data_IF_992954010422
#
_entry.id   IF_992954010422
#
_cell.length_a   1.000
_cell.length_b   1.000
_cell.length_c   1.000
_cell.angle_alpha   90.00
_cell.angle_beta   90.00
_cell.angle_gamma   90.00
#
_symmetry.space_group_name_H-M   'P 1'
#
loop_
_entity.id
_entity.type
_entity.pdbx_description
1 polymer ?
#
# COMPACT_ATOMS: atom_id res chain seq x y z
N UNK A 1 -1.52 6.95 -19.14
CA UNK A 1 -2.31 7.66 -18.62
C UNK A 1 -3.38 7.82 -18.15
N UNK A 2 -3.18 7.55 -17.06
CA UNK A 2 -4.61 7.43 -16.22
C UNK A 2 -4.67 9.14 -14.89
N UNK A 3 -5.07 7.99 -14.04
CA UNK A 3 -5.14 9.20 -12.31
C UNK A 3 -4.28 9.34 -11.76
N UNK A 4 -2.44 8.68 -12.18
CA UNK A 4 -1.59 9.19 -11.77
C UNK A 4 -0.05 10.04 -13.04
N UNK A 5 0.86 10.55 -12.30
CA UNK A 5 1.71 10.94 -13.09
C UNK A 5 1.86 12.33 -13.63
N UNK A 6 0.48 13.32 -14.13
CA UNK A 6 0.43 14.17 -14.58
C UNK A 6 0.36 15.44 -13.89
N UNK A 7 -1.05 15.62 -13.08
CA UNK A 7 -1.26 16.75 -12.19
C UNK A 7 -1.47 16.39 -10.92
N UNK A 8 -0.12 16.79 -10.00
CA UNK A 8 0.07 16.43 -8.64
C UNK A 8 -1.25 17.08 -7.86
N UNK A 9 -1.98 18.25 -8.09
CA UNK A 9 -3.02 18.40 -7.49
C UNK A 9 -4.20 17.20 -7.50
N UNK A 10 -4.45 16.96 -8.91
CA UNK A 10 -5.45 15.87 -8.78
C UNK A 10 -4.86 14.41 -8.27
N UNK A 11 -3.81 14.04 -8.60
CA UNK A 11 -3.20 12.83 -7.96
C UNK A 11 -3.57 12.53 -6.18
N UNK A 12 -3.33 13.71 -5.57
CA UNK A 12 -2.56 14.03 -4.09
C UNK A 12 -4.84 13.82 -3.83
N UNK A 13 -5.77 14.63 -4.96
CA UNK A 13 -7.09 13.95 -4.66
C UNK A 13 -7.81 12.74 -4.52
N UNK A 14 -6.93 12.00 -5.61
CA UNK A 14 -7.05 10.48 -5.68
C UNK A 14 -6.93 9.71 -4.86
N UNK A 15 -5.43 9.93 -3.90
CA UNK A 15 -5.04 9.73 -2.89
C UNK A 15 -5.68 9.47 -1.44
N UNK A 16 -6.33 11.20 -1.49
CA UNK A 16 -7.84 11.71 -0.41
C UNK A 16 -9.02 10.29 0.02
N UNK A 17 -9.42 10.33 -2.08
CA UNK A 17 -10.52 9.24 -2.21
C UNK A 17 -10.18 7.98 -1.76
N UNK A 18 -8.93 7.50 -1.79
CA UNK A 18 -8.86 5.96 -1.70
C UNK A 18 -8.98 5.74 -0.06
N UNK A 19 -8.45 6.91 0.79
CA UNK A 19 -8.31 6.67 2.36
C UNK A 19 -9.86 6.87 2.78
N UNK A 20 -11.02 8.26 2.01
CA UNK A 20 -11.63 8.55 2.63
C UNK A 20 -13.18 7.66 2.10
N UNK A 21 -12.68 6.92 1.40
CA UNK A 21 -13.66 5.85 1.05
C UNK A 21 -12.88 4.14 1.35
N UNK A 22 -12.33 3.88 2.47
CA UNK A 22 -11.40 3.13 3.21
C UNK A 22 -12.34 1.24 3.26
N UNK A 23 -13.92 1.31 2.78
CA UNK A 23 -14.84 0.54 3.09
C UNK A 23 -14.87 -0.32 1.66
N UNK A 24 -13.82 0.42 0.62
CA UNK A 24 -14.22 0.29 -0.85
C UNK A 24 -12.86 -0.44 -1.20
N UNK A 25 -12.75 -1.53 -1.91
CA UNK A 25 -11.50 -1.59 -2.51
C UNK A 25 -11.36 -0.89 -3.69
N UNK A 26 -10.21 -0.52 -4.14
CA UNK A 26 -9.67 0.64 -5.20
C UNK A 26 -8.29 0.62 -5.50
N UNK A 27 -7.88 0.09 -6.74
CA UNK A 27 -6.43 0.20 -6.73
C UNK A 27 -6.59 1.66 -8.26
N UNK A 28 -5.65 2.55 -7.66
CA UNK A 28 -5.24 2.97 -8.96
C UNK A 28 -3.93 2.83 -9.84
N UNK A 29 -4.27 2.66 -11.34
CA UNK A 29 -3.00 1.78 -11.66
C UNK A 29 -2.63 3.12 -12.76
N UNK A 30 -1.24 3.48 -12.33
CA UNK A 30 -0.62 4.34 -12.82
C UNK A 30 0.02 4.12 -14.46
N UNK A 31 1.15 4.71 -14.96
CA UNK A 31 1.93 3.71 -16.11
C UNK A 31 3.13 2.88 -15.20
N UNK A 32 3.39 3.77 -14.27
CA UNK A 32 4.67 2.44 -13.46
C UNK A 32 4.54 2.12 -11.92
N UNK A 33 3.29 2.64 -11.88
CA UNK A 33 2.86 2.00 -9.93
C UNK A 33 1.58 1.92 -10.31
N UNK A 34 1.16 1.31 -9.30
CA UNK A 34 -0.46 1.06 -8.60
C UNK A 34 -0.34 1.70 -7.32
N UNK A 35 -1.27 2.21 -6.42
CA UNK A 35 -1.81 2.94 -5.11
C UNK A 35 -3.04 1.78 -4.76
N UNK A 36 -3.21 1.82 -3.84
CA UNK A 36 -4.68 1.36 -2.71
C UNK A 36 -4.10 1.74 -1.69
N UNK A 37 -5.34 1.41 -0.94
CA UNK A 37 -5.64 1.73 0.51
C UNK A 37 -5.20 0.38 1.38
N UNK A 38 -4.85 0.32 2.15
CA UNK A 38 -4.86 -1.16 3.18
C UNK A 38 -6.07 -1.17 3.90
N UNK A 39 -7.07 -1.62 4.10
CA UNK A 39 -8.32 -1.17 5.42
C UNK A 39 -7.81 -2.52 6.29
N UNK A 40 -7.13 -3.65 6.10
CA UNK A 40 -7.16 -4.57 7.16
C UNK A 40 -6.14 -5.47 7.33
N UNK A 41 -5.27 -5.84 7.52
CA UNK A 41 -4.01 -6.88 7.47
C UNK A 41 -4.31 -7.95 6.22
N UNK A 42 -3.10 -7.16 5.18
CA UNK A 42 -3.41 -8.41 3.85
C UNK A 42 -1.81 -9.00 3.43
N UNK A 43 -2.52 -10.11 3.10
CA UNK A 43 -0.62 -11.11 2.31
C UNK A 43 -0.92 -10.79 0.97
N UNK A 44 0.36 -10.54 0.39
CA UNK A 44 0.52 -10.17 -1.10
C UNK A 44 1.83 -11.54 -1.12
N UNK A 45 1.58 -12.10 -2.44
CA UNK A 45 2.31 -12.52 -3.01
C UNK A 45 3.34 -11.85 -4.19
N UNK A 46 4.52 -11.64 -3.74
CA UNK A 46 5.55 -10.85 -4.60
C UNK A 46 7.28 -11.41 -5.01
N UNK A 47 7.52 -10.95 -6.39
CA UNK A 47 8.95 -11.30 -6.27
C UNK A 47 10.06 -10.66 -5.57
N UNK A 48 10.85 -10.94 -5.19
CA UNK A 48 12.01 -10.64 -4.57
C UNK A 48 12.40 -9.34 -4.46
N UNK A 49 13.28 -8.59 -4.07
CA UNK A 49 13.67 -7.65 -4.65
C UNK A 49 12.35 -6.33 -5.08
N UNK A 50 11.29 -6.52 -5.21
CA UNK A 50 10.17 -5.72 -5.58
C UNK A 50 10.00 -4.35 -4.16
N UNK A 51 10.27 -2.97 -5.17
CA UNK A 51 9.59 -2.33 -4.30
C UNK A 51 8.22 -2.12 -3.56
N UNK A 52 7.90 -2.08 -2.41
CA UNK A 52 6.85 -1.83 -1.37
C UNK A 52 7.27 -0.82 -0.47
N UNK A 53 5.99 0.31 -1.02
CA UNK A 53 6.66 1.80 -0.31
C UNK A 53 4.73 1.64 0.51
N UNK A 54 5.25 1.76 1.65
CA UNK A 54 3.85 2.46 2.98
C UNK A 54 3.98 3.89 2.97
N UNK A 55 2.90 4.27 2.92
CA UNK A 55 3.01 5.68 2.88
C UNK A 55 1.19 6.22 4.20
N UNK A 56 1.52 6.92 5.12
CA UNK A 56 0.68 6.76 6.04
C UNK A 56 0.25 8.36 5.37
N UNK A 57 -1.47 8.28 5.20
CA UNK A 57 -2.12 9.38 5.36
C UNK A 57 -2.89 9.76 6.45
N UNK A 58 -2.81 9.21 7.73
CA UNK A 58 -2.98 9.46 9.16
C UNK A 58 -2.51 8.96 9.77
N UNK A 59 -2.40 9.44 11.26
CA UNK A 59 -1.67 7.87 12.74
C UNK A 59 -1.57 6.51 12.57
N UNK A 60 -0.56 5.64 12.27
CA UNK A 60 -1.39 4.38 11.88
C UNK A 60 -0.05 3.91 12.94
N UNK A 61 -0.63 2.21 13.38
CA UNK A 61 0.59 1.55 13.96
C UNK A 61 0.40 -0.13 13.04
N UNK A 62 1.50 -0.04 12.26
CA UNK A 62 1.91 -1.04 11.11
C UNK A 62 2.84 -1.57 11.75
N UNK A 63 2.61 -3.25 11.41
CA UNK A 63 3.53 -4.43 11.37
C UNK A 63 3.61 -4.93 10.09
N UNK A 64 4.77 -5.45 9.72
CA UNK A 64 5.17 -6.05 8.80
C UNK A 64 6.56 -7.61 8.57
N UNK A 65 5.86 -8.04 7.46
CA UNK A 65 6.87 -9.20 7.52
C UNK A 65 7.33 -9.41 5.63
N UNK A 66 8.57 -9.74 5.88
CA UNK A 66 8.75 -10.17 4.39
C UNK A 66 9.59 -9.09 3.93
N UNK A 67 9.79 -7.75 3.99
CA UNK A 67 10.43 -6.60 4.04
C UNK A 67 11.78 -6.88 4.27
N UNK A 68 12.55 -5.88 3.45
CA UNK A 68 14.01 -5.44 3.85
C UNK A 68 13.69 -4.59 5.17
N UNK A 69 12.80 -3.78 5.44
CA UNK A 69 12.94 -2.98 6.46
C UNK A 69 11.48 -3.47 7.37
N UNK A 70 11.32 -4.73 8.22
CA UNK A 70 10.38 -5.17 8.68
C UNK A 70 9.74 -4.04 10.06
N UNK A 71 8.32 -4.03 9.97
CA UNK A 71 7.87 -2.69 10.99
C UNK A 71 7.60 -3.87 12.20
N UNK A 72 7.61 -3.71 13.51
CA UNK A 72 7.22 -4.46 14.54
C UNK A 72 6.37 -3.00 15.32
N UNK A 73 4.68 -3.55 15.10
CA UNK A 73 4.39 -2.31 15.75
C UNK A 73 4.58 -0.96 15.79
N UNK A 74 5.29 -0.21 14.49
CA UNK A 74 5.49 0.98 14.05
C UNK A 74 4.44 2.13 14.05
N UNK A 75 4.80 2.96 14.64
CA UNK A 75 3.98 4.16 14.27
C UNK A 75 4.68 4.71 13.45
N UNK A 76 3.50 5.06 12.01
CA UNK A 76 3.51 5.97 10.91
C UNK A 76 2.69 7.34 11.53
N UNK A 77 3.22 8.42 10.63
CA UNK A 77 2.34 9.55 10.41
C UNK A 77 2.73 10.24 9.28
N UNK A 78 1.76 11.13 8.32
CA UNK A 78 2.04 11.69 7.17
C UNK A 78 3.11 12.73 7.47
N UNK A 79 3.09 13.28 8.31
CA UNK A 79 4.15 14.37 9.02
C UNK A 79 5.74 13.78 10.04
N UNK A 80 5.13 12.60 9.81
CA UNK A 80 6.38 11.80 10.90
C UNK A 80 6.86 11.00 9.86
N UNK A 81 7.30 9.49 10.79
CA UNK A 81 8.28 8.39 10.21
C UNK A 81 7.31 7.86 9.25
N UNK A 82 7.63 7.29 8.22
CA UNK A 82 6.96 6.70 6.53
C UNK A 82 7.73 5.82 6.30
N UNK A 83 7.08 4.33 5.97
CA UNK A 83 7.77 3.51 5.05
C UNK A 83 7.81 3.22 3.73
N UNK A 84 8.27 4.20 3.04
CA UNK A 84 8.69 4.46 1.83
C UNK A 84 9.70 3.61 1.28
N UNK A 85 10.04 3.23 0.04
CA UNK A 85 10.87 2.80 -0.57
C UNK A 85 11.37 1.65 0.06
N UNK A 86 10.61 0.45 0.78
CA UNK A 86 10.91 -0.88 1.27
C UNK A 86 11.21 -1.43 -0.03
N UNK A 87 11.24 -2.83 0.05
CA UNK A 87 12.05 -3.95 -0.06
C UNK A 87 11.47 -4.95 -0.25
N UNK A 88 10.43 -6.20 -0.38
CA UNK A 88 10.23 -7.73 -0.26
C UNK A 88 11.79 -8.40 -0.50
N UNK A 89 11.82 -9.11 0.65
CA UNK A 89 12.60 -9.93 0.74
C UNK A 89 12.63 -11.91 0.78
N UNK A 90 11.20 -11.70 1.21
CA UNK A 90 10.85 -13.37 1.10
C UNK A 90 9.60 -13.10 -0.63
N UNK A 91 9.05 -13.75 -1.36
CA UNK A 91 8.33 -14.35 -1.95
C UNK A 91 6.57 -13.68 -1.20
N UNK A 92 6.15 -14.07 0.03
CA UNK A 92 5.20 -13.83 1.47
C UNK A 92 5.00 -12.61 1.65
N UNK A 93 4.98 -11.19 1.68
CA UNK A 93 4.83 -10.16 2.39
C UNK A 93 3.62 -10.12 2.99
N UNK A 94 3.64 -9.68 4.52
CA UNK A 94 2.83 -9.40 5.45
C UNK A 94 2.10 -8.06 5.77
N UNK A 95 1.56 -7.41 5.41
CA UNK A 95 1.43 -6.08 6.43
C UNK A 95 -0.19 -5.91 6.85
N UNK A 96 -0.02 -5.42 8.29
CA UNK A 96 -1.13 -5.36 9.28
C UNK A 96 -1.23 -3.76 10.22
N UNK A 97 -2.26 -2.61 9.40
CA UNK A 97 -2.37 -1.85 9.72
C UNK A 97 -3.44 -2.11 10.94
N UNK A 98 -3.42 -1.01 11.84
CA UNK A 98 -3.98 -1.01 13.24
C UNK A 98 -4.88 0.22 12.54
N UNK A 99 -6.04 0.53 12.13
CA UNK A 99 -6.65 1.42 11.50
C UNK A 99 -6.74 1.66 9.83
N UNK A 100 -7.21 2.78 9.73
CA UNK A 100 -7.19 3.25 7.94
C UNK A 100 -6.21 4.31 7.84
N UNK A 101 -6.22 4.73 6.86
CA UNK A 101 -4.76 5.81 5.99
C UNK A 101 -3.58 5.30 6.08
N UNK A 102 -3.63 3.83 5.84
CA UNK A 102 -2.04 3.12 5.13
C UNK A 102 -2.35 3.24 4.06
N UNK A 103 -1.28 3.68 2.47
CA UNK A 103 -1.73 3.42 1.30
C UNK A 103 -0.25 2.62 1.08
N UNK A 104 -0.66 1.59 0.16
CA UNK A 104 0.78 0.73 -0.04
C UNK A 104 0.68 1.13 -1.82
N UNK A 105 2.23 1.69 -2.36
CA UNK A 105 2.37 1.68 -3.35
C UNK A 105 3.45 0.77 -3.99
N UNK A 106 3.13 0.10 -4.83
CA UNK A 106 3.85 -0.89 -5.62
C UNK A 106 4.25 -0.60 -7.41
N UNK A 107 5.20 -1.59 -8.24
CA UNK A 107 5.61 -1.62 -9.57
C UNK A 107 4.17 -1.82 -9.78
N UNK A 108 3.47 -1.62 -11.21
CA UNK A 108 2.49 -2.06 -11.73
C UNK A 108 2.58 -3.43 -11.70
N UNK A 109 3.52 -3.91 -12.15
CA UNK A 109 3.74 -5.37 -12.80
C UNK A 109 3.34 -6.28 -11.13
N UNK A 110 2.99 -5.94 -10.20
CA UNK A 110 2.42 -6.77 -8.94
C UNK A 110 0.68 -6.66 -8.77
N UNK A 111 0.19 -5.73 -9.92
CA UNK A 111 -1.56 -5.58 -9.65
C UNK A 111 -2.38 -6.28 -9.72
N UNK A 112 -1.91 -7.93 -10.13
CA UNK A 112 -2.41 -9.09 -9.72
C UNK A 112 -2.58 -9.34 -7.94
N UNK A 113 -1.56 -9.50 -7.76
CA UNK A 113 -0.81 -9.78 -6.19
C UNK A 113 -1.91 -8.83 -5.19
N UNK A 114 -1.72 -7.22 -5.92
CA UNK A 114 -2.88 -6.30 -5.16
C UNK A 114 -4.09 -6.77 -4.95
N UNK A 115 -4.93 -7.40 -6.34
CA UNK A 115 -6.09 -7.69 -6.25
C UNK A 115 -6.48 -8.96 -5.43
N UNK A 116 -5.73 -9.71 -5.49
CA UNK A 116 -6.09 -11.06 -4.45
C UNK A 116 -5.73 -10.50 -2.82
N UNK A 117 -4.67 -10.03 -2.83
CA UNK A 117 -4.74 -9.44 -1.15
C UNK A 117 -6.12 -8.35 -0.73
N UNK A 118 -6.62 -7.45 -1.68
CA UNK A 118 -7.57 -7.25 -0.99
C UNK A 118 -9.10 -8.08 -1.62
N UNK A 119 -9.08 -8.50 -1.94
CA UNK A 119 -10.48 -10.14 -2.39
C UNK A 119 -11.11 -10.55 -0.56
N UNK A 120 -12.16 -10.60 -0.13
CA UNK A 120 -11.97 -11.18 0.87
C UNK A 120 -11.79 -12.49 1.45
N UNK A 121 -11.27 -12.72 2.14
CA UNK A 121 -10.82 -14.61 2.44
C UNK A 121 -12.10 -15.28 1.93
N UNK A 122 -11.44 -16.46 1.26
CA UNK A 122 -12.94 -17.21 0.75
C UNK A 122 -14.23 -17.18 -0.49
N UNK A 123 -13.53 -16.08 -1.34
CA UNK A 123 -14.12 -15.97 -2.86
C UNK A 123 -14.21 -16.59 -3.55
#
# INVERSE_FOLDING_TARGET
AGFMGRRLDHELACYNALVRHADRPCILVGETDICFHAPRPLTMTLEPGMRVSLFPMAEVVVSSTGLRWELDRMPLAPWGRIGTSNESTAERVEIAPQGPGLLIILPRAALDAAIEALLPAGA
#
